data_IF_402730345998
#
_entry.id   IF_402730345998
#
_cell.length_a   1.000
_cell.length_b   1.000
_cell.length_c   1.000
_cell.angle_alpha   90.00
_cell.angle_beta   90.00
_cell.angle_gamma   90.00
#
_symmetry.space_group_name_H-M   'P 1'
#
loop_
_entity.id
_entity.type
_entity.pdbx_description
1 polymer ?
#
# COMPACT_ATOMS: atom_id res chain seq x y z
N UNK A 1 7.84 15.81 36.84
CA UNK A 1 7.92 14.47 37.59
C UNK A 1 7.79 14.14 36.10
N UNK A 2 6.28 13.98 35.43
CA UNK A 2 6.10 13.48 33.85
C UNK A 2 7.07 13.72 32.85
N UNK A 3 7.60 15.06 32.59
CA UNK A 3 8.11 14.85 31.54
C UNK A 3 9.60 14.04 31.69
N UNK A 4 10.27 13.53 32.78
CA UNK A 4 11.73 12.87 32.98
C UNK A 4 11.18 11.26 33.03
N UNK A 5 9.79 10.91 33.43
CA UNK A 5 9.26 10.19 32.86
C UNK A 5 8.91 9.72 31.61
N UNK A 6 8.88 10.66 29.92
CA UNK A 6 8.38 10.41 28.82
C UNK A 6 9.59 10.49 28.57
N UNK A 7 10.93 11.08 29.01
CA UNK A 7 11.87 10.95 28.35
C UNK A 7 13.23 9.41 28.55
N UNK A 8 12.98 9.10 29.76
CA UNK A 8 13.35 7.63 30.42
C UNK A 8 12.16 6.48 29.38
N UNK A 9 10.84 6.72 29.23
CA UNK A 9 10.45 6.07 28.28
C UNK A 9 10.61 6.08 26.87
N UNK A 10 11.23 6.73 26.46
CA UNK A 10 11.08 7.38 24.59
C UNK A 10 13.12 6.63 24.39
N UNK A 11 13.85 6.84 26.05
CA UNK A 11 14.83 5.98 26.02
C UNK A 11 15.12 4.16 26.03
N UNK A 12 13.75 3.81 26.93
CA UNK A 12 13.87 2.51 26.67
C UNK A 12 13.67 1.90 25.40
N UNK A 13 14.53 0.09 25.95
CA UNK A 13 14.36 -0.54 24.33
C UNK A 13 12.78 -0.58 24.37
N UNK A 14 11.78 -0.67 25.50
CA UNK A 14 10.83 -1.08 25.17
C UNK A 14 10.14 0.12 24.33
N UNK A 15 10.34 1.68 24.38
CA UNK A 15 9.83 2.60 23.94
C UNK A 15 10.08 2.51 22.36
N UNK A 16 10.90 2.08 22.17
CA UNK A 16 11.53 2.15 20.57
C UNK A 16 11.25 0.94 19.84
N UNK A 17 11.05 -0.14 20.35
CA UNK A 17 9.77 -1.33 19.43
C UNK A 17 8.35 -1.16 19.65
N UNK A 18 8.24 -0.24 20.22
CA UNK A 18 6.69 0.15 20.51
C UNK A 18 6.34 1.32 19.00
N UNK A 19 7.21 2.16 19.17
CA UNK A 19 7.32 3.07 18.16
C UNK A 19 7.66 2.20 16.49
N UNK A 20 8.72 0.94 16.65
CA UNK A 20 8.75 0.65 15.54
C UNK A 20 7.55 -0.21 14.87
N UNK A 21 6.85 -1.11 15.93
CA UNK A 21 5.70 -1.84 15.52
C UNK A 21 4.68 -1.08 15.34
N UNK A 22 4.26 0.03 15.49
CA UNK A 22 3.20 0.95 15.11
C UNK A 22 3.20 1.45 13.88
N UNK A 23 4.75 1.89 13.39
CA UNK A 23 5.12 2.29 12.42
C UNK A 23 4.97 0.91 11.16
N UNK A 24 5.32 -0.27 11.41
CA UNK A 24 5.22 -1.40 10.43
C UNK A 24 3.77 -1.49 10.61
N UNK A 25 3.02 -1.17 11.22
CA UNK A 25 1.74 -2.17 11.23
C UNK A 25 0.99 -0.72 10.33
N UNK A 26 0.90 0.74 10.22
CA UNK A 26 0.43 1.78 9.55
C UNK A 26 0.33 1.54 8.39
N UNK A 27 1.52 0.67 7.83
CA UNK A 27 1.75 0.30 6.32
C UNK A 27 0.27 -0.74 5.78
N UNK A 28 0.56 -1.65 6.54
CA UNK A 28 -0.66 -2.91 6.83
C UNK A 28 -1.82 -2.24 6.89
N UNK A 29 -2.44 -1.05 7.47
CA UNK A 29 -3.84 -0.30 7.29
C UNK A 29 -3.60 -0.13 5.99
N UNK A 30 -2.80 0.98 5.75
CA UNK A 30 -3.42 1.46 4.08
C UNK A 30 -3.65 0.53 3.46
N UNK A 31 -2.80 -0.38 3.60
CA UNK A 31 -3.04 -2.05 2.39
C UNK A 31 -4.41 -2.28 2.55
N UNK A 32 -5.27 -1.94 3.73
CA UNK A 32 -6.50 -2.62 3.61
C UNK A 32 -7.31 -1.65 3.28
N UNK A 33 -7.22 -0.29 3.09
CA UNK A 33 -7.44 0.25 2.62
C UNK A 33 -7.91 0.95 1.15
N UNK A 34 -6.48 0.23 1.17
CA UNK A 34 -6.61 0.43 -0.71
C UNK A 34 -7.56 -0.92 -0.77
N UNK A 35 -7.47 -1.74 -0.52
CA UNK A 35 -8.11 -3.18 -1.09
C UNK A 35 -9.72 -2.67 -1.11
N UNK A 36 -9.96 -2.41 0.03
CA UNK A 36 -11.12 -1.72 0.34
C UNK A 36 -11.59 -0.46 -0.76
N UNK A 37 -10.85 0.13 -1.07
CA UNK A 37 -11.13 1.47 -2.14
C UNK A 37 -12.57 1.12 -3.36
N UNK A 38 -12.06 -0.24 -3.84
CA UNK A 38 -13.02 -0.47 -4.96
C UNK A 38 -14.45 -0.67 -4.72
N UNK A 39 -14.61 -0.96 -3.49
CA UNK A 39 -15.97 -0.59 -3.25
C UNK A 39 -16.64 0.76 -2.87
N UNK A 40 -15.89 1.38 -2.62
CA UNK A 40 -16.59 2.61 -2.57
C UNK A 40 -16.26 3.64 -3.94
N UNK A 41 -15.52 3.21 -4.92
CA UNK A 41 -15.11 3.77 -6.02
C UNK A 41 -16.21 3.47 -7.30
N UNK A 42 -16.37 2.09 -7.17
CA UNK A 42 -17.28 1.36 -7.86
C UNK A 42 -18.79 1.95 -8.48
N UNK A 43 -19.56 2.36 -6.99
CA UNK A 43 -20.92 2.85 -7.20
C UNK A 43 -20.90 4.15 -7.69
N UNK A 44 -19.74 4.94 -7.40
CA UNK A 44 -19.55 6.39 -7.45
C UNK A 44 -19.17 6.30 -9.30
N UNK A 45 -18.49 5.78 -9.64
CA UNK A 45 -18.42 5.56 -10.97
C UNK A 45 -19.99 5.50 -11.91
N UNK A 46 -20.33 4.15 -11.41
CA UNK A 46 -21.15 4.05 -12.26
C UNK A 46 -22.50 4.95 -12.24
N UNK A 47 -22.86 6.25 -11.41
CA UNK A 47 -23.45 6.92 -11.65
C UNK A 47 -23.52 7.83 -12.28
N UNK A 48 -24.65 8.29 -13.26
CA UNK A 48 -24.89 8.58 -14.59
C UNK A 48 -24.22 10.47 -14.41
N UNK A 49 -23.94 10.91 -12.97
CA UNK A 49 -23.32 12.37 -12.65
C UNK A 49 -21.80 12.37 -13.05
N UNK A 50 -21.21 10.98 -13.23
CA UNK A 50 -19.61 11.01 -12.66
C UNK A 50 -18.77 11.40 -14.34
N UNK A 51 -17.98 11.80 -14.32
CA UNK A 51 -16.94 12.64 -15.52
C UNK A 51 -16.76 11.14 -15.72
N UNK A 52 -16.28 9.98 -15.26
CA UNK A 52 -16.15 8.96 -15.76
C UNK A 52 -17.06 7.73 -15.91
N UNK A 53 -17.75 7.69 -16.84
CA UNK A 53 -18.93 6.62 -17.09
C UNK A 53 -18.31 5.05 -17.23
N UNK A 54 -18.72 3.97 -16.06
CA UNK A 54 -17.87 2.73 -16.59
C UNK A 54 -18.94 1.77 -16.72
N UNK A 55 -18.69 0.83 -17.51
CA UNK A 55 -19.41 -0.56 -17.73
C UNK A 55 -19.12 -1.29 -16.62
N UNK A 56 -20.13 -1.87 -16.31
CA UNK A 56 -19.86 -3.00 -15.52
C UNK A 56 -18.60 -4.55 -15.87
N UNK A 57 -18.58 -4.11 -16.71
CA UNK A 57 -16.78 -5.24 -17.63
C UNK A 57 -15.91 -4.36 -16.55
N UNK A 58 -15.65 -2.78 -17.30
CA UNK A 58 -14.69 -2.20 -16.96
C UNK A 58 -14.30 -1.85 -15.09
N UNK A 59 -15.83 -2.07 -14.24
CA UNK A 59 -15.88 -1.49 -13.14
C UNK A 59 -14.40 -3.19 -12.70
N UNK A 60 -15.16 -4.49 -13.25
CA UNK A 60 -14.59 -5.79 -12.79
C UNK A 60 -13.04 -5.91 -13.25
N UNK A 61 -12.97 -5.22 -14.25
CA UNK A 61 -11.15 -4.87 -14.57
C UNK A 61 -10.26 -3.96 -13.09
N UNK A 62 -10.46 -3.16 -13.00
CA UNK A 62 -10.27 -2.01 -11.85
C UNK A 62 -10.10 -3.16 -10.98
N UNK A 63 -11.05 -3.61 -10.38
CA UNK A 63 -11.14 -4.71 -9.09
C UNK A 63 -9.99 -5.69 -9.24
N UNK A 64 -10.32 -6.54 -10.24
CA UNK A 64 -9.23 -7.34 -10.80
C UNK A 64 -7.74 -6.83 -10.68
N UNK A 65 -7.32 -6.10 -11.41
CA UNK A 65 -6.44 -5.22 -11.40
C UNK A 65 -5.18 -5.24 -10.21
N UNK A 66 -6.23 -4.77 -9.21
CA UNK A 66 -5.63 -4.51 -7.83
C UNK A 66 -5.64 -5.51 -7.02
N UNK A 67 -5.66 -7.05 -7.58
CA UNK A 67 -5.49 -8.10 -7.02
C UNK A 67 -4.41 -8.68 -7.84
N UNK A 68 -4.08 -8.70 -9.02
CA UNK A 68 -3.84 -9.30 -10.18
C UNK A 68 -2.22 -9.18 -10.00
N UNK A 69 -2.13 -8.12 -9.88
CA UNK A 69 -0.49 -7.46 -9.43
C UNK A 69 -0.28 -7.65 -8.30
N UNK A 70 -0.91 -8.09 -6.87
CA UNK A 70 -0.41 -8.39 -5.84
C UNK A 70 0.32 -9.54 -5.99
N UNK A 71 0.78 -11.17 -6.75
CA UNK A 71 1.62 -11.71 -6.76
C UNK A 71 2.84 -11.47 -7.77
N UNK A 72 2.82 -10.57 -8.84
CA UNK A 72 3.99 -9.97 -9.59
C UNK A 72 4.96 -9.24 -8.54
N UNK A 73 4.48 -8.14 -7.68
CA UNK A 73 4.79 -7.14 -6.40
C UNK A 73 5.40 -7.97 -5.31
N UNK A 74 4.90 -9.32 -5.34
CA UNK A 74 5.29 -10.30 -4.20
C UNK A 74 7.19 -10.21 -4.72
N UNK A 75 6.98 -11.10 -6.02
CA UNK A 75 7.73 -11.42 -6.63
C UNK A 75 8.84 -10.50 -6.81
N UNK A 76 8.83 -9.00 -7.37
CA UNK A 76 9.49 -7.97 -7.29
C UNK A 76 10.14 -7.79 -5.91
N UNK A 77 9.42 -7.64 -4.47
CA UNK A 77 9.78 -7.00 -3.12
C UNK A 77 10.70 -8.63 -2.61
N UNK A 78 10.76 -9.31 -3.41
CA UNK A 78 11.94 -10.39 -3.17
C UNK A 78 13.12 -10.21 -3.79
N UNK A 79 13.28 -9.96 -5.42
CA UNK A 79 14.24 -9.49 -5.94
C UNK A 79 14.68 -8.21 -5.14
N UNK A 80 13.79 -7.16 -4.65
CA UNK A 80 14.41 -5.63 -4.54
C UNK A 80 15.32 -5.79 -2.79
N UNK A 81 14.57 -7.33 -2.44
CA UNK A 81 15.17 -7.66 -0.81
C UNK A 81 16.64 -7.71 -0.84
N UNK A 82 16.97 -8.82 -2.13
CA UNK A 82 17.92 -9.39 -2.17
C UNK A 82 19.61 -8.32 -2.28
N UNK A 83 18.83 -7.17 -3.63
CA UNK A 83 19.41 -6.48 -3.68
C UNK A 83 19.73 -4.93 -3.03
N UNK A 84 18.66 -4.86 -2.38
CA UNK A 84 18.83 -3.49 -1.29
C UNK A 84 18.83 -3.80 -0.14
N UNK A 85 18.18 -5.10 0.12
CA UNK A 85 18.40 -5.51 1.95
C UNK A 85 17.13 -5.00 2.33
N UNK A 86 16.33 -5.88 3.27
CA UNK A 86 15.28 -5.54 4.04
C UNK A 86 14.79 -4.28 4.73
N UNK A 87 15.62 -3.32 5.14
CA UNK A 87 15.10 -2.04 5.40
C UNK A 87 14.68 -0.53 4.70
N UNK A 88 16.06 -0.91 3.17
CA UNK A 88 15.42 -0.05 2.20
C UNK A 88 14.69 -0.58 1.67
N UNK A 89 14.39 -1.57 1.13
CA UNK A 89 13.21 -2.55 0.47
C UNK A 89 11.78 -1.83 0.86
N UNK A 90 11.55 -1.70 2.45
CA UNK A 90 10.40 -1.49 3.72
C UNK A 90 10.33 -0.19 3.04
N UNK A 91 11.19 0.63 2.89
CA UNK A 91 11.23 2.69 2.54
C UNK A 91 11.52 2.55 0.84
N UNK A 92 11.73 1.88 0.03
CA UNK A 92 11.48 1.92 -1.35
C UNK A 92 10.12 1.99 -1.57
N UNK A 93 8.90 0.50 -1.15
CA UNK A 93 7.68 0.16 -1.60
C UNK A 93 6.75 1.32 -1.28
N UNK A 94 7.51 2.47 -0.47
CA UNK A 94 5.93 3.19 0.07
C UNK A 94 6.10 4.08 -1.22
N UNK A 95 7.53 4.45 -2.35
CA UNK A 95 7.55 5.52 -3.57
C UNK A 95 6.12 4.81 -4.53
N UNK A 96 6.23 3.97 -5.09
CA UNK A 96 5.48 3.36 -6.05
C UNK A 96 3.59 3.24 -5.29
N UNK A 97 3.46 2.99 -4.14
CA UNK A 97 1.74 3.15 -3.49
C UNK A 97 1.83 4.71 -3.19
N UNK A 98 2.66 5.65 -3.41
CA UNK A 98 1.89 7.32 -3.49
C UNK A 98 2.13 7.27 -4.86
N UNK A 99 2.57 6.94 -5.91
CA UNK A 99 2.56 6.86 -7.12
C UNK A 99 1.70 6.46 -7.66
N UNK A 100 1.02 5.26 -7.63
CA UNK A 100 -0.55 4.83 -7.62
C UNK A 100 -1.43 5.40 -7.28
N UNK A 101 -2.00 6.46 -5.69
CA UNK A 101 -2.88 6.84 -5.48
C UNK A 101 -2.56 8.61 -5.88
N UNK A 102 -1.16 8.82 -6.08
CA UNK A 102 -1.34 10.26 -7.16
C UNK A 102 -1.86 10.27 -8.42
N UNK A 103 -1.56 9.07 -9.18
CA UNK A 103 -2.38 8.47 -10.42
C UNK A 103 -3.51 8.23 -10.58
N UNK A 104 -4.51 7.70 -9.15
CA UNK A 104 -5.75 7.72 -9.26
C UNK A 104 -6.40 8.87 -8.89
N UNK A 105 -5.36 9.74 -8.27
CA UNK A 105 -6.60 10.73 -7.84
C UNK A 105 -6.42 11.98 -8.94
N UNK A 106 -5.27 11.86 -10.07
CA UNK A 106 -5.90 12.90 -11.01
C UNK A 106 -5.94 11.58 -12.27
N UNK A 107 -6.70 10.83 -12.15
CA UNK A 107 -7.44 9.97 -13.44
C UNK A 107 -8.66 10.89 -13.92
N UNK A 108 -8.07 11.48 -15.06
CA UNK A 108 -9.55 11.74 -15.76
C UNK A 108 -9.99 10.46 -17.31
N UNK A 109 -9.04 9.70 -17.09
CA UNK A 109 -9.67 8.81 -18.17
C UNK A 109 -9.49 6.79 -17.61
N UNK A 110 -10.31 5.87 -18.13
CA UNK A 110 -10.29 4.66 -17.30
C UNK A 110 -8.94 4.16 -17.48
N UNK A 111 -7.79 4.23 -18.35
CA UNK A 111 -6.57 3.78 -18.27
C UNK A 111 -5.67 3.88 -17.70
N UNK A 112 -5.95 5.82 -17.02
CA UNK A 112 -4.90 6.12 -16.04
C UNK A 112 -5.90 5.46 -14.83
N UNK A 113 -6.65 5.41 -14.75
CA UNK A 113 -7.45 4.23 -13.06
C UNK A 113 -6.78 2.84 -13.33
N UNK A 114 -6.63 2.38 -14.35
CA UNK A 114 -5.74 0.96 -14.62
C UNK A 114 -4.40 1.06 -14.52
N UNK A 115 -4.11 1.97 -14.64
CA UNK A 115 -2.66 1.73 -14.72
C UNK A 115 -1.98 2.19 -12.94
N UNK A 116 -2.87 3.40 -12.36
CA UNK A 116 -3.02 3.49 -10.84
C UNK A 116 -3.26 2.36 -10.19
N UNK A 117 -4.24 1.48 -10.87
CA UNK A 117 -4.67 0.20 -10.07
C UNK A 117 -3.85 -0.83 -9.93
N UNK A 118 -2.72 -0.91 -11.09
CA UNK A 118 -1.91 -2.21 -11.49
C UNK A 118 -0.78 -1.75 -10.37
N UNK A 119 -0.54 -0.15 -10.39
CA UNK A 119 1.06 0.06 -9.54
C UNK A 119 0.71 0.12 -8.08
N UNK A 120 -0.81 0.66 -8.03
CA UNK A 120 -0.88 0.75 -6.36
C UNK A 120 -0.78 -0.61 -5.32
N UNK A 121 -1.47 -2.16 -6.67
CA UNK A 121 -1.48 -3.12 -6.10
C UNK A 121 -0.44 -4.11 -6.48
N UNK A 122 0.59 -3.64 -7.17
CA UNK A 122 2.31 -4.09 -7.08
C UNK A 122 3.04 -3.75 -5.84
N UNK A 123 2.44 -2.37 -5.36
CA UNK A 123 2.95 -1.96 -4.01
C UNK A 123 2.30 -2.51 -3.06
N UNK A 124 1.67 -3.04 -2.48
CA UNK A 124 0.21 -3.59 -1.82
C UNK A 124 1.57 -4.95 -1.71
N UNK A 125 0.99 -6.00 -2.76
CA UNK A 125 2.12 -7.07 -2.92
C UNK A 125 3.50 -7.02 -1.98
N UNK A 126 4.05 -6.15 -2.54
CA UNK A 126 6.11 -5.36 -2.32
C UNK A 126 5.65 -5.37 -0.66
N UNK A 127 4.63 -4.40 -0.04
CA UNK A 127 4.93 -4.38 1.34
C UNK A 127 3.67 -5.77 1.58
N UNK A 128 3.60 -6.71 1.90
CA UNK A 128 2.94 -7.38 2.38
C UNK A 128 4.09 -9.11 2.00
N UNK A 129 4.98 -8.85 1.47
CA UNK A 129 5.72 -9.30 1.31
C UNK A 129 7.32 -9.15 2.53
N UNK A 130 7.76 -7.95 1.90
CA UNK A 130 8.50 -7.11 3.09
C UNK A 130 8.01 -7.31 4.81
N UNK A 131 6.82 -7.19 5.04
CA UNK A 131 6.23 -7.42 6.15
C UNK A 131 6.36 -8.95 6.95
N UNK A 132 6.19 -9.47 5.86
CA UNK A 132 6.73 -11.51 6.23
C UNK A 132 7.75 -11.61 6.68
N UNK A 133 8.67 -11.10 5.80
CA UNK A 133 9.74 -11.11 5.77
C UNK A 133 10.73 -10.64 7.35
N UNK A 134 10.10 -9.91 7.26
CA UNK A 134 10.61 -8.83 8.65
C UNK A 134 10.08 -9.68 10.10
N UNK A 135 9.06 -10.24 10.34
CA UNK A 135 8.78 -11.37 10.89
C UNK A 135 9.74 -12.94 11.21
N UNK A 136 9.99 -13.23 9.79
CA UNK A 136 10.83 -14.40 9.49
C UNK A 136 12.36 -14.28 10.39
N UNK A 137 13.02 -12.99 10.55
CA UNK A 137 14.34 -12.30 10.44
C UNK A 137 14.45 -12.32 12.39
N UNK A 138 13.36 -12.34 12.62
CA UNK A 138 13.39 -13.01 14.49
C UNK A 138 13.37 -14.16 14.67
#
# INVERSE_FOLDING_TARGET
>A
MFIKRLWNFKHSDIGRSIAATVAAHGNSISVGLCQGYSAVLIPQLMTSTSTIQITEEESSWIASLGVISNPLGALSAGILMEIFGRKATVKMTSLPYLVGWILIALSDNIVKMYVGRFISGLAVGEIFFSDFGLFCSK
#
